data_IF_524025150361
#
_entry.id   IF_524025150361
#
_cell.length_a   1.000
_cell.length_b   1.000
_cell.length_c   1.000
_cell.angle_alpha   90.00
_cell.angle_beta   90.00
_cell.angle_gamma   90.00
#
_symmetry.space_group_name_H-M   'P 1'
#
loop_
_entity.id
_entity.type
_entity.pdbx_description
1 polymer ?
#
# COMPACT_ATOMS: atom_id res chain seq x y z
N UNK A 1 -58.28 31.20 18.82
CA UNK A 1 -58.53 29.67 18.58
C UNK A 1 -58.44 29.45 17.10
N UNK A 2 -57.62 29.06 16.35
CA UNK A 2 -56.70 27.96 17.14
C UNK A 2 -55.07 27.83 15.95
N UNK A 3 -53.43 27.95 16.37
CA UNK A 3 -53.05 27.77 15.67
C UNK A 3 -52.79 26.68 15.28
N UNK A 4 -51.78 26.32 13.79
CA UNK A 4 -51.55 24.55 13.34
C UNK A 4 -50.13 25.09 13.21
N UNK A 5 -49.39 24.18 14.21
CA UNK A 5 -48.13 23.82 14.58
C UNK A 5 -47.44 23.48 13.28
N UNK A 6 -46.10 23.86 13.16
CA UNK A 6 -45.07 23.35 12.01
C UNK A 6 -44.99 22.04 12.09
N UNK A 7 -44.64 20.71 11.21
CA UNK A 7 -44.04 19.63 11.70
C UNK A 7 -42.90 19.95 10.02
N UNK A 8 -41.32 20.13 10.18
CA UNK A 8 -40.96 20.23 9.36
C UNK A 8 -39.82 18.75 9.67
N UNK A 9 -40.15 17.99 8.97
CA UNK A 9 -38.90 16.36 9.46
C UNK A 9 -37.71 16.92 9.01
N UNK A 10 -37.24 17.16 10.04
CA UNK A 10 -35.39 17.24 9.21
C UNK A 10 -35.20 15.54 9.59
N UNK A 11 -34.51 15.58 8.25
CA UNK A 11 -34.16 14.04 8.06
C UNK A 11 -32.51 14.07 8.14
N UNK A 12 -32.44 13.53 9.86
CA UNK A 12 -30.55 13.84 9.48
C UNK A 12 -30.17 12.70 9.34
N UNK A 13 -29.30 12.86 8.22
CA UNK A 13 -28.45 11.89 7.41
C UNK A 13 -27.56 11.50 8.64
N UNK A 14 -27.46 10.87 9.46
CA UNK A 14 -26.54 9.45 10.26
C UNK A 14 -25.44 8.97 9.17
N UNK A 15 -24.83 9.51 8.50
CA UNK A 15 -23.64 9.29 7.42
C UNK A 15 -22.45 8.71 8.60
N UNK A 16 -22.66 7.46 8.41
CA UNK A 16 -21.51 6.42 9.20
C UNK A 16 -20.35 7.42 9.59
N UNK A 17 -19.84 7.59 10.61
CA UNK A 17 -18.36 8.39 10.89
C UNK A 17 -17.57 7.47 10.08
N UNK A 18 -16.74 7.59 9.17
CA UNK A 18 -15.83 6.57 7.98
C UNK A 18 -14.73 6.65 9.15
N UNK A 19 -14.34 5.59 9.93
CA UNK A 19 -12.97 5.45 11.00
C UNK A 19 -11.89 5.93 9.80
N UNK A 20 -11.21 6.85 10.00
CA UNK A 20 -9.44 6.81 9.33
C UNK A 20 -9.04 5.41 9.51
N UNK A 21 -8.70 5.12 8.15
CA UNK A 21 -7.31 4.39 7.92
C UNK A 21 -6.32 5.11 8.00
N UNK A 22 -5.50 4.27 8.86
CA UNK A 22 -4.12 4.38 9.17
C UNK A 22 -3.23 3.18 8.33
N UNK A 23 -1.83 3.69 7.88
CA UNK A 23 -1.00 2.75 7.20
C UNK A 23 0.22 3.46 7.74
N UNK A 24 1.32 2.44 8.42
CA UNK A 24 3.07 2.84 8.08
C UNK A 24 3.66 1.89 8.25
N UNK A 25 4.85 1.75 8.16
CA UNK A 25 5.84 1.21 7.97
C UNK A 25 7.34 1.56 8.35
N UNK A 26 7.62 0.61 9.44
CA UNK A 26 8.99 1.15 9.93
C UNK A 26 9.78 0.10 9.83
N UNK A 27 11.33 0.16 10.23
CA UNK A 27 12.51 -0.49 10.16
C UNK A 27 13.25 -0.63 11.57
N UNK A 28 12.87 -1.36 11.94
CA UNK A 28 13.43 -1.31 13.69
C UNK A 28 14.68 -1.05 14.03
N UNK A 29 15.67 -1.46 13.36
CA UNK A 29 17.04 -1.75 13.39
C UNK A 29 17.43 -1.41 11.72
N UNK A 30 18.91 -1.40 12.14
CA UNK A 30 20.12 -1.85 10.65
C UNK A 30 20.08 -3.19 10.66
N UNK A 31 20.75 -4.06 9.69
CA UNK A 31 20.82 -5.25 9.65
C UNK A 31 22.18 -5.64 9.42
N UNK A 32 22.95 -6.59 9.28
CA UNK A 32 23.93 -6.99 9.10
C UNK A 32 24.26 -8.04 7.37
N UNK A 33 24.93 -7.62 6.99
CA UNK A 33 24.63 -8.83 5.93
C UNK A 33 24.67 -10.19 6.30
N UNK A 34 23.30 -10.63 5.11
CA UNK A 34 22.98 -12.55 5.68
C UNK A 34 22.06 -12.41 7.54
N UNK A 35 21.96 -10.80 7.33
CA UNK A 35 21.30 -11.45 8.53
C UNK A 35 19.49 -11.31 7.89
N UNK A 36 18.28 -11.92 8.60
CA UNK A 36 17.30 -12.38 8.23
C UNK A 36 16.38 -10.48 8.29
N UNK A 37 16.15 -9.68 7.33
CA UNK A 37 15.39 -8.33 7.68
C UNK A 37 14.05 -8.69 7.63
N UNK A 38 13.55 -7.53 8.33
CA UNK A 38 12.38 -7.47 9.08
C UNK A 38 11.61 -6.05 9.14
N UNK A 39 10.87 -5.79 8.36
CA UNK A 39 9.86 -4.73 8.65
C UNK A 39 8.69 -5.01 9.34
N UNK A 40 8.47 -3.64 10.02
CA UNK A 40 7.05 -3.62 11.14
C UNK A 40 6.28 -2.66 10.16
N UNK A 41 4.79 -3.62 10.20
CA UNK A 41 3.85 -3.10 9.26
C UNK A 41 2.50 -2.71 10.37
N UNK A 42 2.47 -1.26 10.81
CA UNK A 42 0.97 -1.02 11.92
C UNK A 42 0.27 -0.50 10.66
N UNK A 43 -0.97 -0.87 11.03
CA UNK A 43 -2.81 -0.48 10.38
C UNK A 43 -3.64 -0.08 10.74
N UNK A 44 -4.18 0.20 10.81
CA UNK A 44 -5.72 0.38 11.69
C UNK A 44 -6.97 0.57 10.85
N UNK A 45 -7.66 -0.01 10.92
CA UNK A 45 -9.33 -0.16 10.24
C UNK A 45 -8.72 -0.31 8.85
N UNK A 46 -7.73 -1.35 8.49
CA UNK A 46 -7.54 -1.89 6.92
C UNK A 46 -7.93 -2.99 6.62
N UNK A 47 -8.89 -3.58 5.61
CA UNK A 47 -9.13 -4.98 5.15
C UNK A 47 -8.47 -5.05 3.60
N UNK A 48 -8.09 -6.48 3.39
CA UNK A 48 -7.93 -6.63 2.05
C UNK A 48 -6.22 -6.73 2.14
N UNK A 49 -6.10 -6.44 0.40
CA UNK A 49 -4.74 -6.48 0.06
C UNK A 49 -3.91 -5.63 0.23
N UNK A 50 -2.16 -5.85 0.98
CA UNK A 50 -1.40 -4.64 0.54
C UNK A 50 -0.58 -5.42 -0.34
N UNK A 51 -0.29 -4.45 -1.18
CA UNK A 51 1.09 -4.71 -2.26
C UNK A 51 2.95 -3.89 -1.81
N UNK A 52 3.74 -4.74 -2.05
CA UNK A 52 4.65 -3.98 -1.37
C UNK A 52 5.70 -4.15 -2.79
N UNK A 53 6.60 -3.35 -2.69
CA UNK A 53 7.58 -3.04 -3.70
C UNK A 53 9.54 -2.76 -2.89
N UNK A 54 10.37 -3.53 -3.23
CA UNK A 54 11.62 -3.09 -2.37
C UNK A 54 12.16 -2.68 -3.75
N UNK A 55 12.96 -1.74 -3.61
CA UNK A 55 13.75 -0.79 -4.13
C UNK A 55 15.19 -0.73 -3.80
N UNK A 56 16.02 -0.60 -5.37
CA UNK A 56 17.65 -0.02 -4.43
C UNK A 56 18.14 1.18 -4.22
N UNK A 57 18.46 1.50 -3.63
CA UNK A 57 18.97 3.05 -3.38
C UNK A 57 20.37 2.82 -3.99
N UNK A 58 20.72 3.66 -5.31
CA UNK A 58 22.33 3.78 -6.01
C UNK A 58 23.11 4.98 -4.93
N UNK A 59 22.29 5.81 -4.52
CA UNK A 59 23.16 6.79 -3.68
C UNK A 59 22.55 7.09 -2.19
N UNK A 60 22.98 6.39 -1.34
CA UNK A 60 22.14 6.32 0.27
C UNK A 60 22.48 7.69 0.97
N UNK A 61 24.07 8.39 0.56
CA UNK A 61 23.97 9.52 1.11
C UNK A 61 23.57 10.83 0.93
N UNK A 62 23.03 10.71 -0.69
CA UNK A 62 22.35 11.65 -1.24
C UNK A 62 21.01 11.42 -0.82
N UNK A 63 20.68 10.23 -0.75
CA UNK A 63 19.11 9.54 -0.79
C UNK A 63 18.74 10.41 0.54
N UNK A 64 18.81 10.05 2.12
CA UNK A 64 19.26 10.52 3.41
C UNK A 64 19.45 12.28 3.75
N UNK A 65 20.78 12.56 2.78
CA UNK A 65 20.43 13.89 3.27
C UNK A 65 19.12 14.66 2.50
N UNK A 66 18.71 14.60 2.02
CA UNK A 66 17.89 14.98 0.98
C UNK A 66 16.67 14.64 1.73
N UNK A 67 16.43 14.29 2.58
CA UNK A 67 15.09 13.67 3.48
C UNK A 67 15.10 14.93 5.10
N UNK A 68 14.07 15.37 5.36
CA UNK A 68 13.68 15.98 6.53
C UNK A 68 14.00 14.91 8.25
N UNK A 69 13.29 13.83 7.19
CA UNK A 69 13.74 12.71 8.52
C UNK A 69 13.78 11.77 8.05
N UNK A 70 14.88 10.86 8.33
CA UNK A 70 15.71 10.00 8.04
C UNK A 70 14.40 8.60 7.89
N UNK A 71 13.75 8.52 9.22
CA UNK A 71 13.11 7.42 9.64
C UNK A 71 11.76 7.29 8.64
N UNK A 72 10.88 8.22 8.19
CA UNK A 72 9.97 8.58 7.60
C UNK A 72 10.50 9.50 5.82
N UNK A 73 10.85 8.47 4.85
CA UNK A 73 10.90 9.62 3.85
C UNK A 73 9.84 9.71 2.68
N UNK A 74 9.28 10.50 3.75
CA UNK A 74 7.91 11.68 2.98
C UNK A 74 8.15 12.37 1.65
N UNK A 75 9.30 12.50 1.17
CA UNK A 75 9.58 13.46 -0.30
C UNK A 75 9.34 12.37 -1.25
N UNK A 76 9.34 11.48 -1.19
CA UNK A 76 8.77 9.89 -2.15
C UNK A 76 7.25 10.14 -2.45
N UNK A 77 6.46 10.77 -1.98
CA UNK A 77 5.23 10.99 -2.18
C UNK A 77 4.69 11.90 -3.56
N UNK A 78 6.07 12.88 -3.98
CA UNK A 78 5.89 13.58 -4.65
C UNK A 78 6.74 12.93 -5.82
N UNK A 79 7.88 12.20 -5.81
CA UNK A 79 8.26 11.82 -6.76
C UNK A 79 7.55 10.75 -8.04
N UNK A 80 6.38 10.23 -7.81
CA UNK A 80 5.51 10.09 -8.81
C UNK A 80 4.86 11.01 -9.39
N UNK A 81 5.09 11.41 -10.71
CA UNK A 81 4.36 11.98 -11.76
C UNK A 81 3.25 11.73 -11.59
N UNK A 82 2.49 12.29 -11.11
CA UNK A 82 0.80 12.03 -11.74
C UNK A 82 0.92 12.21 -12.90
N UNK A 83 1.24 11.59 -14.00
CA UNK A 83 0.94 11.52 -15.43
C UNK A 83 -0.53 11.42 -15.32
N UNK A 84 -1.42 12.73 -16.26
CA UNK A 84 -2.89 12.76 -16.22
C UNK A 84 -3.48 11.34 -16.83
N UNK A 85 -3.02 10.54 -17.21
CA UNK A 85 -2.73 9.76 -17.83
C UNK A 85 -3.03 8.25 -16.62
N UNK A 86 -1.87 7.99 -16.06
CA UNK A 86 -2.17 7.03 -14.57
C UNK A 86 -3.44 7.59 -13.97
N UNK A 87 -3.89 9.08 -13.80
CA UNK A 87 -5.15 9.29 -13.06
C UNK A 87 -6.24 8.63 -13.90
N UNK A 88 -6.31 9.02 -15.03
CA UNK A 88 -7.09 8.30 -16.26
C UNK A 88 -6.97 6.98 -16.37
N UNK A 89 -6.47 6.01 -15.96
CA UNK A 89 -6.16 4.70 -16.01
C UNK A 89 -6.90 3.96 -14.96
N UNK A 90 -6.83 4.65 -13.48
CA UNK A 90 -7.25 4.74 -12.39
C UNK A 90 -8.45 4.58 -12.47
N UNK A 91 -8.75 5.69 -12.97
CA UNK A 91 -10.12 6.22 -13.29
C UNK A 91 -11.19 5.28 -14.17
N UNK A 92 -10.20 4.34 -14.86
CA UNK A 92 -11.02 3.78 -16.00
C UNK A 92 -11.40 1.84 -15.03
N UNK A 93 -9.86 1.52 -14.32
CA UNK A 93 -9.80 0.40 -13.52
C UNK A 93 -10.90 0.96 -12.52
N UNK A 94 -11.07 2.02 -12.14
CA UNK A 94 -12.64 1.79 -10.93
C UNK A 94 -13.64 1.68 -11.50
N UNK A 95 -14.08 2.19 -13.01
CA UNK A 95 -14.94 1.94 -13.40
C UNK A 95 -15.42 0.68 -14.04
N UNK A 96 -14.03 -0.04 -14.50
CA UNK A 96 -14.26 -1.30 -14.74
C UNK A 96 -14.57 -2.42 -13.80
N UNK A 97 -14.12 -1.61 -12.26
CA UNK A 97 -14.35 -2.60 -11.01
C UNK A 97 -15.90 -2.44 -10.97
N UNK A 98 -15.66 -1.70 -10.72
CA UNK A 98 -17.75 -1.27 -10.34
C UNK A 98 -18.29 -1.97 -11.11
N UNK A 99 -18.65 -1.79 -12.69
CA UNK A 99 -19.21 -2.44 -13.74
C UNK A 99 -19.24 -3.76 -13.47
N UNK A 100 -17.76 -4.50 -13.52
CA UNK A 100 -17.77 -6.01 -13.17
C UNK A 100 -18.17 -6.37 -11.66
N UNK A 101 -18.19 -5.48 -11.05
CA UNK A 101 -18.77 -5.66 -9.35
C UNK A 101 -20.57 -5.81 -9.24
N UNK A 102 -21.22 -4.80 -10.50
CA UNK A 102 -22.45 -4.82 -10.50
C UNK A 102 -22.89 -6.43 -11.40
N UNK A 103 -21.92 -6.37 -12.84
CA UNK A 103 -22.24 -7.84 -13.36
C UNK A 103 -21.62 -8.87 -11.98
N UNK A 104 -20.94 -9.10 -10.96
CA UNK A 104 -20.90 -9.79 -10.36
C UNK A 104 -22.06 -10.59 -9.37
N UNK A 105 -22.62 -9.54 -8.75
CA UNK A 105 -23.74 -9.21 -8.03
C UNK A 105 -25.40 -10.11 -8.72
N UNK A 106 -24.82 -10.15 -10.23
CA UNK A 106 -26.07 -10.77 -10.82
C UNK A 106 -26.00 -12.06 -11.34
N UNK A 107 -24.70 -12.40 -11.49
CA UNK A 107 -24.44 -13.44 -11.93
C UNK A 107 -23.72 -14.65 -10.99
N UNK A 108 -24.45 -16.06 -11.22
CA UNK A 108 -24.93 -17.25 -10.60
C UNK A 108 -23.40 -17.79 -10.58
N UNK A 109 -22.64 -18.40 -9.31
CA UNK A 109 -22.01 -19.26 -8.96
C UNK A 109 -20.88 -19.67 -10.40
N UNK A 110 -22.17 -20.84 -11.05
CA UNK A 110 -22.21 -21.73 -11.81
C UNK A 110 -21.38 -21.50 -13.08
N UNK A 111 -21.25 -20.05 -13.65
CA UNK A 111 -20.96 -19.49 -14.66
C UNK A 111 -19.29 -19.13 -14.69
N UNK A 112 -18.85 -18.71 -13.74
CA UNK A 112 -17.50 -18.07 -13.18
C UNK A 112 -16.82 -19.56 -13.47
N UNK A 113 -16.88 -20.79 -13.39
CA UNK A 113 -16.18 -21.89 -13.51
C UNK A 113 -15.35 -21.88 -15.26
N UNK A 114 -16.96 -22.16 -15.75
CA UNK A 114 -16.86 -22.67 -17.25
C UNK A 114 -16.44 -21.43 -18.16
N UNK A 115 -16.35 -20.42 -17.80
CA UNK A 115 -15.68 -19.07 -18.84
C UNK A 115 -14.23 -19.00 -18.35
N UNK A 116 -13.48 -19.25 -17.22
CA UNK A 116 -12.07 -19.45 -16.88
C UNK A 116 -11.39 -20.29 -17.90
N UNK A 117 -12.32 -21.53 -17.57
CA UNK A 117 -11.86 -22.77 -18.32
C UNK A 117 -11.61 -22.72 -19.54
N UNK A 118 -12.47 -22.31 -20.09
CA UNK A 118 -13.00 -22.10 -21.71
C UNK A 118 -11.90 -20.73 -22.62
N UNK A 119 -11.44 -19.82 -21.90
CA UNK A 119 -11.07 -18.73 -22.49
C UNK A 119 -9.32 -18.85 -21.60
N UNK A 120 -8.92 -19.90 -21.05
CA UNK A 120 -7.36 -19.72 -20.54
C UNK A 120 -7.03 -18.57 -19.75
N UNK A 121 -7.87 -17.81 -19.66
CA UNK A 121 -7.15 -16.11 -19.11
C UNK A 121 -6.34 -16.82 -17.71
N UNK A 122 -4.87 -16.61 -17.73
CA UNK A 122 -4.03 -16.61 -16.93
C UNK A 122 -4.77 -15.76 -15.65
N UNK A 123 -4.09 -16.68 -14.10
CA UNK A 123 -3.98 -15.41 -12.58
C UNK A 123 -3.19 -14.37 -13.03
N UNK A 124 -3.57 -12.99 -12.89
CA UNK A 124 -3.03 -12.44 -12.68
C UNK A 124 -1.53 -12.31 -12.26
N UNK A 125 -0.29 -11.41 -11.87
CA UNK A 125 1.03 -12.02 -11.61
C UNK A 125 0.98 -10.85 -10.65
N UNK A 126 1.28 -11.01 -9.09
CA UNK A 126 1.51 -10.32 -7.93
C UNK A 126 1.96 -8.64 -8.60
N UNK A 127 3.16 -8.70 -9.68
CA UNK A 127 3.29 -7.29 -10.38
C UNK A 127 2.43 -6.74 -11.17
N UNK A 128 1.34 -7.39 -11.89
CA UNK A 128 0.45 -7.18 -12.68
C UNK A 128 -0.07 -6.37 -11.97
N UNK A 129 -1.03 -6.74 -10.84
CA UNK A 129 -1.81 -6.40 -9.93
C UNK A 129 -1.57 -5.27 -9.48
N UNK A 130 -0.38 -5.04 -9.08
CA UNK A 130 0.24 -4.02 -7.93
C UNK A 130 0.21 -2.74 -9.20
N UNK A 131 0.75 -2.92 -10.21
CA UNK A 131 0.71 -2.05 -11.09
C UNK A 131 -0.72 -1.25 -11.77
N UNK A 132 -1.63 -2.00 -11.65
CA UNK A 132 -2.43 -1.68 -12.03
C UNK A 132 -3.48 -0.65 -11.18
N UNK A 133 -2.60 -0.99 -9.65
CA UNK A 133 -3.08 0.31 -8.57
C UNK A 133 -2.62 1.15 -8.82
N UNK A 134 -1.02 1.34 -8.48
CA UNK A 134 0.07 1.97 -8.37
C UNK A 134 1.31 1.75 -9.59
N UNK A 135 1.96 2.72 -10.29
CA UNK A 135 3.05 2.81 -11.14
C UNK A 135 3.83 2.50 -10.32
N UNK A 136 5.19 1.71 -10.48
CA UNK A 136 6.47 1.68 -9.84
C UNK A 136 7.00 3.19 -9.74
N UNK A 137 8.13 3.23 -8.61
CA UNK A 137 8.68 4.71 -9.09
C UNK A 137 9.94 4.30 -10.35
N UNK A 138 10.25 5.88 -10.89
CA UNK A 138 10.73 5.60 -12.00
C UNK A 138 12.08 5.45 -11.89
N UNK A 139 12.86 6.10 -10.83
CA UNK A 139 14.11 6.62 -10.61
C UNK A 139 14.93 5.58 -9.57
N UNK A 140 14.06 4.24 -8.86
CA UNK A 140 14.65 3.25 -7.95
C UNK A 140 14.51 1.99 -8.87
N UNK A 141 15.44 1.24 -9.35
CA UNK A 141 15.65 -0.53 -9.61
C UNK A 141 14.86 -1.02 -8.40
N UNK A 142 13.79 -1.60 -9.64
CA UNK A 142 12.49 -2.48 -8.69
C UNK A 142 13.33 -3.39 -8.48
N UNK A 143 13.42 -4.05 -7.57
CA UNK A 143 14.26 -5.72 -6.73
C UNK A 143 13.11 -6.87 -6.60
N UNK A 144 11.86 -6.42 -6.22
CA UNK A 144 10.92 -7.20 -5.56
C UNK A 144 9.94 -6.48 -5.57
N UNK A 145 8.40 -7.62 -5.76
CA UNK A 145 7.10 -7.35 -5.85
C UNK A 145 6.61 -8.03 -4.86
N UNK A 146 5.24 -8.00 -4.02
CA UNK A 146 4.58 -9.33 -3.51
C UNK A 146 3.96 -8.56 -2.74
N UNK A 147 2.81 -9.25 -2.19
CA UNK A 147 1.41 -8.86 -1.58
C UNK A 147 1.08 -10.04 -0.54
N UNK A 148 0.49 -9.41 0.84
CA UNK A 148 -0.38 -9.77 1.34
C UNK A 148 -1.70 -9.76 1.28
N UNK A 149 -2.61 -11.35 0.96
CA UNK A 149 -3.47 -10.70 0.67
C UNK A 149 -4.95 -10.46 1.75
N UNK A 150 -4.36 -11.26 2.82
CA UNK A 150 -5.58 -11.42 3.43
C UNK A 150 -4.69 -10.38 5.07
N UNK A 151 -4.42 -8.95 4.95
CA UNK A 151 -4.41 -8.22 6.11
C UNK A 151 -5.58 -7.51 6.81
N UNK A 152 -5.14 -7.38 8.39
CA UNK A 152 -6.34 -7.05 9.25
C UNK A 152 -8.14 -7.17 9.23
N UNK A 153 -8.31 -6.64 10.43
CA UNK A 153 -9.77 -6.61 10.12
C UNK A 153 -10.78 -5.00 9.88
N UNK A 154 -11.42 -4.56 9.51
CA UNK A 154 -11.89 -3.33 9.33
C UNK A 154 -11.77 -2.57 10.50
N UNK A 155 -11.82 -3.04 11.74
CA UNK A 155 -12.16 -2.62 13.50
C UNK A 155 -11.28 -2.72 14.13
N UNK A 156 -9.92 -3.36 13.68
CA UNK A 156 -8.40 -3.60 14.70
C UNK A 156 -7.48 -2.78 14.11
N UNK A 157 -6.54 -2.38 15.06
CA UNK A 157 -5.34 -2.31 15.12
C UNK A 157 -4.46 -3.26 15.10
N UNK A 158 -3.77 -3.17 13.51
CA UNK A 158 -2.94 -4.78 13.56
C UNK A 158 -1.30 -4.54 13.12
N UNK A 159 -0.69 -4.80 14.21
CA UNK A 159 0.56 -5.26 14.10
C UNK A 159 1.31 -6.19 13.39
N UNK A 160 1.96 -6.45 12.07
CA UNK A 160 2.97 -7.22 11.56
C UNK A 160 4.17 -7.39 11.09
N UNK A 161 5.04 -8.34 11.64
CA UNK A 161 6.31 -8.00 11.28
C UNK A 161 6.81 -8.94 10.19
N UNK A 162 6.93 -8.32 8.59
CA UNK A 162 7.42 -8.76 7.89
C UNK A 162 8.31 -8.64 6.83
N UNK A 163 8.84 -10.35 6.81
CA UNK A 163 9.59 -10.55 6.22
C UNK A 163 10.30 -10.43 4.86
N UNK A 164 11.45 -9.50 4.77
CA UNK A 164 11.79 -9.14 3.61
C UNK A 164 13.15 -9.83 3.32
N UNK A 165 12.97 -10.67 1.50
CA UNK A 165 14.22 -11.24 1.43
C UNK A 165 15.02 -10.23 0.74
N UNK A 166 16.18 -10.05 1.84
CA UNK A 166 17.20 -8.56 0.92
C UNK A 166 18.69 -8.96 2.10
N UNK A 167 19.39 -9.65 1.26
CA UNK A 167 20.63 -10.26 1.78
C UNK A 167 21.60 -9.16 1.64
N UNK A 168 21.88 -8.34 0.26
CA UNK A 168 23.17 -7.72 -0.23
C UNK A 168 23.54 -6.29 1.05
N UNK A 169 24.64 -6.11 1.10
CA UNK A 169 24.92 -4.80 1.89
C UNK A 169 24.54 -3.65 0.24
N UNK A 170 23.66 -2.41 1.52
CA UNK A 170 23.21 -1.19 0.40
C UNK A 170 22.15 -0.66 1.24
N UNK A 171 21.32 0.22 0.86
CA UNK A 171 20.27 0.82 1.57
C UNK A 171 19.31 0.45 0.42
N UNK A 172 17.98 0.09 0.65
CA UNK A 172 16.98 -0.06 0.29
C UNK A 172 15.87 1.03 0.53
N UNK A 173 14.85 0.80 -0.75
CA UNK A 173 13.87 1.43 -0.16
C UNK A 173 12.11 0.48 -0.01
N UNK A 174 11.50 0.74 0.96
CA UNK A 174 10.32 -0.37 0.79
C UNK A 174 9.26 0.56 0.64
N UNK A 175 7.97 0.37 -0.49
CA UNK A 175 6.79 0.68 -0.72
C UNK A 175 5.95 -0.29 -0.17
N UNK A 176 5.20 -0.02 0.92
CA UNK A 176 3.49 -0.68 0.91
C UNK A 176 2.72 0.67 0.40
N UNK A 177 1.78 -0.58 -0.11
CA UNK A 177 0.41 0.68 -1.02
C UNK A 177 -0.70 -0.40 -0.82
N UNK A 178 -1.85 0.27 -0.77
CA UNK A 178 -3.47 -0.09 -0.73
C UNK A 178 -3.99 0.76 -2.22
N UNK A 179 -5.20 0.65 -2.70
CA UNK A 179 -5.59 1.66 -3.27
C UNK A 179 -6.17 3.07 -2.80
N UNK A 180 -5.82 3.39 -1.29
CA UNK A 180 -5.94 4.79 -1.10
C UNK A 180 -4.40 5.05 -0.35
N UNK A 181 -4.01 4.26 0.40
CA UNK A 181 -2.86 4.39 1.35
C UNK A 181 -1.72 4.01 1.21
N UNK A 182 -0.61 4.34 1.30
CA UNK A 182 1.05 3.95 0.97
C UNK A 182 1.67 4.42 2.33
N UNK A 183 3.18 4.20 2.50
CA UNK A 183 3.70 4.32 3.66
C UNK A 183 4.91 3.60 3.00
N UNK A 184 6.01 4.34 3.35
CA UNK A 184 7.95 4.12 2.83
C UNK A 184 8.52 3.91 4.19
N UNK A 185 9.54 2.88 3.88
CA UNK A 185 10.47 2.71 5.30
C UNK A 185 11.66 2.62 4.06
N UNK A 186 13.18 3.24 5.13
CA UNK A 186 14.34 3.05 4.42
C UNK A 186 14.90 1.80 5.26
N UNK A 187 15.40 0.76 4.50
CA UNK A 187 16.03 -0.62 5.04
C UNK A 187 17.57 -0.49 4.59
N UNK A 188 18.84 -0.58 5.73
CA UNK A 188 19.88 -0.52 5.53
C UNK A 188 20.76 -1.65 5.99
N UNK A 189 21.26 -2.19 5.22
CA UNK A 189 22.04 -3.30 5.23
C UNK A 189 23.53 -3.24 5.05
N UNK A 190 24.31 -2.88 6.40
CA UNK A 190 25.78 -2.54 6.57
C UNK A 190 26.11 -3.52 7.34
N UNK A 191 27.90 -3.74 6.60
CA UNK A 191 28.33 -4.66 7.99
C UNK A 191 29.32 -3.73 9.15
N UNK A 192 29.05 -2.33 9.12
CA UNK A 192 29.79 -1.74 10.04
C UNK A 192 28.32 -1.08 10.88
N UNK A 193 28.62 -1.30 12.28
CA UNK A 193 27.75 -1.00 13.27
C UNK A 193 27.83 0.46 13.77
N UNK A 194 27.20 1.47 14.24
CA UNK A 194 27.88 2.75 14.84
C UNK A 194 27.21 2.52 16.08
N UNK A 195 27.99 2.71 17.06
CA UNK A 195 27.09 3.18 18.38
C UNK A 195 27.94 4.69 19.25
N UNK A 196 26.81 5.51 19.07
CA UNK A 196 27.26 7.09 19.66
C UNK A 196 26.42 7.37 21.11
N UNK A 197 27.53 7.53 21.83
CA UNK A 197 27.40 7.79 23.58
C UNK A 197 26.90 9.74 23.17
N UNK A 198 25.93 10.04 23.46
CA UNK A 198 25.47 11.38 23.82
C UNK A 198 25.97 11.65 24.99
N UNK A 199 26.99 12.76 25.19
CA UNK A 199 27.39 13.23 26.28
C UNK A 199 26.61 14.15 27.04
#
# INVERSE_FOLDING_TARGET
MKGKLFASALILCLAPLAQAQYFSLETPKIYSPGEKVVINLSAENIKGSIFFRAYKIADPNSFFQQQSDPHSPQQLLNIRESNAIDILRAARNRLQRDQRQVFRDNMTPQTRTDVKNTLGIPAFSVATRASRLLSPLKNYPLLKTWEITEFGSSEEYTYRDIEVDLHETGAYLIEAFNDKLMAHTAVVISPLGMITKSS
#
